data_IF_021438694189
#
_entry.id   IF_021438694189
#
_cell.length_a   1.000
_cell.length_b   1.000
_cell.length_c   1.000
_cell.angle_alpha   90.00
_cell.angle_beta   90.00
_cell.angle_gamma   90.00
#
_symmetry.space_group_name_H-M   'P 1'
#
loop_
_entity.id
_entity.type
_entity.pdbx_description
1 polymer ?
#
# COMPACT_ATOMS: atom_id res chain seq x y z
N UNK A 1 -58.83 16.23 21.37
CA UNK A 1 -57.63 16.68 21.82
C UNK A 1 -56.26 15.71 20.73
N UNK A 2 -56.17 16.19 20.31
CA UNK A 2 -55.17 15.28 18.84
C UNK A 2 -54.32 16.06 18.12
N UNK A 3 -54.66 17.36 17.42
CA UNK A 3 -53.75 17.77 16.77
C UNK A 3 -52.75 18.98 17.17
N UNK A 4 -53.49 19.26 18.26
CA UNK A 4 -52.05 20.48 19.21
C UNK A 4 -50.80 19.52 19.68
N UNK A 5 -51.37 18.66 20.20
CA UNK A 5 -50.00 17.56 20.87
C UNK A 5 -49.24 17.17 19.85
N UNK A 6 -49.38 16.84 18.43
CA UNK A 6 -49.22 16.24 17.54
C UNK A 6 -48.06 17.37 16.68
N UNK A 7 -48.35 18.87 16.67
CA UNK A 7 -47.78 19.49 16.24
C UNK A 7 -46.52 20.05 17.21
N UNK A 8 -47.14 20.27 18.44
CA UNK A 8 -45.76 20.00 19.60
C UNK A 8 -44.38 19.33 19.32
N UNK A 9 -45.08 17.33 19.05
CA UNK A 9 -43.99 16.40 18.98
C UNK A 9 -42.94 16.77 17.64
N UNK A 10 -43.63 17.21 17.00
CA UNK A 10 -43.22 17.46 15.29
C UNK A 10 -42.24 18.60 15.23
N UNK A 11 -42.41 19.79 16.27
CA UNK A 11 -41.44 20.89 16.07
C UNK A 11 -40.70 21.08 17.58
N UNK A 12 -40.61 19.47 18.26
CA UNK A 12 -39.44 19.13 18.88
C UNK A 12 -38.39 18.55 17.97
N UNK A 13 -39.14 17.55 17.50
CA UNK A 13 -38.72 16.32 16.60
C UNK A 13 -37.36 17.35 15.89
N UNK A 14 -37.89 18.11 14.76
CA UNK A 14 -37.28 19.14 14.05
C UNK A 14 -36.36 19.97 14.49
N UNK A 15 -36.29 20.76 15.55
CA UNK A 15 -35.57 21.17 16.69
C UNK A 15 -34.12 20.03 16.98
N UNK A 16 -34.44 19.26 17.73
CA UNK A 16 -33.30 17.96 17.60
C UNK A 16 -32.80 17.68 16.61
N UNK A 17 -33.22 17.75 15.64
CA UNK A 17 -32.84 16.76 13.93
C UNK A 17 -31.90 18.07 13.81
N UNK A 18 -32.06 19.53 13.70
CA UNK A 18 -31.65 20.83 13.74
C UNK A 18 -30.21 20.72 14.16
N UNK A 19 -30.17 20.58 15.85
CA UNK A 19 -29.43 20.32 16.79
C UNK A 19 -28.53 19.54 16.26
N UNK A 20 -28.58 18.18 15.98
CA UNK A 20 -27.48 17.29 15.69
C UNK A 20 -27.05 17.41 13.97
N UNK A 21 -27.68 18.55 13.54
CA UNK A 21 -26.91 19.01 11.97
C UNK A 21 -26.10 19.96 12.26
N UNK A 22 -26.71 20.78 12.47
CA UNK A 22 -25.66 21.92 13.57
C UNK A 22 -24.28 21.38 13.96
N UNK A 23 -24.29 20.33 15.18
CA UNK A 23 -23.36 19.78 15.86
C UNK A 23 -22.94 18.92 14.41
N UNK A 24 -23.06 18.30 13.63
CA UNK A 24 -22.08 17.37 12.40
C UNK A 24 -21.43 19.25 11.31
N UNK A 25 -21.93 19.76 11.71
CA UNK A 25 -21.40 21.16 10.89
C UNK A 25 -20.92 21.77 11.40
N UNK A 26 -20.60 21.68 13.05
CA UNK A 26 -19.85 22.49 13.83
C UNK A 26 -18.88 21.27 13.28
N UNK A 27 -18.40 20.01 13.52
CA UNK A 27 -17.55 18.88 13.51
C UNK A 27 -17.08 19.16 12.47
N UNK A 28 -17.56 19.42 11.30
CA UNK A 28 -17.10 19.30 9.96
C UNK A 28 -16.38 20.50 9.93
N UNK A 29 -16.70 21.97 10.28
CA UNK A 29 -15.60 22.92 10.63
C UNK A 29 -14.22 22.55 11.60
N UNK A 30 -14.88 21.74 12.78
CA UNK A 30 -13.43 21.91 13.74
C UNK A 30 -12.79 20.66 13.04
N UNK A 31 -12.98 19.61 12.04
CA UNK A 31 -12.54 19.19 11.46
C UNK A 31 -11.43 19.76 10.35
N UNK A 32 -11.87 20.70 9.31
CA UNK A 32 -11.55 21.83 8.71
C UNK A 32 -10.40 22.15 9.45
N UNK A 33 -10.85 22.83 10.37
CA UNK A 33 -9.99 23.81 11.45
C UNK A 33 -8.81 23.06 12.03
N UNK A 34 -9.12 22.14 12.42
CA UNK A 34 -8.19 20.92 12.90
C UNK A 34 -7.38 20.59 12.04
N UNK A 35 -7.33 20.05 10.72
CA UNK A 35 -6.90 19.63 9.48
C UNK A 35 -5.43 21.12 9.49
N UNK A 36 -6.07 22.16 9.33
CA UNK A 36 -5.36 23.58 8.94
C UNK A 36 -4.00 23.58 10.55
N UNK A 37 -4.70 23.20 11.65
CA UNK A 37 -3.37 23.00 13.21
C UNK A 37 -2.62 22.04 12.91
N UNK A 38 -2.92 20.88 12.64
CA UNK A 38 -1.92 19.99 12.62
C UNK A 38 -0.81 20.11 11.21
N UNK A 39 -1.48 20.96 9.91
CA UNK A 39 -0.36 21.14 8.91
C UNK A 39 0.54 22.31 9.54
N UNK A 40 -0.04 23.01 10.47
CA UNK A 40 0.73 24.08 11.16
C UNK A 40 1.87 23.73 12.14
N UNK A 41 1.49 22.91 13.03
CA UNK A 41 2.27 21.67 13.86
C UNK A 41 3.40 21.16 13.74
N UNK A 42 3.07 20.32 11.90
CA UNK A 42 4.36 19.56 11.28
C UNK A 42 4.88 20.84 10.64
N UNK A 43 4.22 21.55 10.12
CA UNK A 43 5.54 22.92 9.14
C UNK A 43 6.31 23.96 10.37
N UNK A 44 5.60 23.88 11.35
CA UNK A 44 6.81 24.45 12.47
C UNK A 44 7.65 24.23 13.21
N UNK A 45 7.51 22.36 12.83
CA UNK A 45 8.93 21.62 13.63
C UNK A 45 10.29 21.60 12.52
N UNK A 46 9.25 21.98 10.83
CA UNK A 46 10.41 21.79 9.92
C UNK A 46 11.35 23.44 9.76
N UNK A 47 10.41 24.40 10.22
CA UNK A 47 10.52 25.78 10.22
C UNK A 47 11.98 26.11 11.21
N UNK A 48 11.67 25.60 13.26
CA UNK A 48 12.76 25.34 13.68
C UNK A 48 14.03 25.03 13.50
N UNK A 49 13.90 23.29 12.77
CA UNK A 49 14.99 22.90 12.23
C UNK A 49 15.40 23.80 11.10
N UNK A 50 14.66 24.48 10.12
CA UNK A 50 15.39 25.35 9.02
C UNK A 50 15.89 26.71 9.50
N UNK A 51 15.10 27.17 10.54
CA UNK A 51 15.90 28.61 11.31
C UNK A 51 17.68 28.18 11.92
N UNK A 52 17.61 27.13 12.96
CA UNK A 52 18.30 26.67 13.64
C UNK A 52 19.65 26.02 12.74
N UNK A 53 19.21 25.71 11.68
CA UNK A 53 20.64 25.60 10.11
C UNK A 53 20.98 27.15 9.84
N UNK A 54 19.86 27.65 9.69
CA UNK A 54 20.34 28.93 8.82
C UNK A 54 20.96 30.31 9.85
N UNK A 55 20.73 29.75 11.13
CA UNK A 55 21.45 30.69 12.18
C UNK A 55 22.91 29.73 12.48
N UNK A 56 23.72 28.69 12.06
CA UNK A 56 24.58 27.90 12.03
C UNK A 56 25.42 28.18 10.89
N UNK A 57 25.52 28.75 10.18
CA UNK A 57 26.11 29.41 8.95
C UNK A 57 26.61 31.04 8.33
N UNK A 58 27.21 30.85 9.25
CA UNK A 58 27.95 32.36 8.82
C UNK A 58 28.66 32.94 10.22
N UNK A 59 30.67 32.80 9.83
CA UNK A 59 31.36 33.59 10.48
C UNK A 59 31.88 33.02 11.67
N UNK A 60 33.22 33.62 11.86
CA UNK A 60 34.21 33.46 13.24
C UNK A 60 34.32 33.85 14.26
N UNK A 61 35.19 33.51 15.46
CA UNK A 61 34.81 33.21 16.52
C UNK A 61 35.20 34.23 17.68
N UNK A 62 34.17 34.15 19.15
CA UNK A 62 34.58 35.40 19.81
C UNK A 62 34.71 34.14 20.77
N UNK A 63 35.81 34.40 22.08
CA UNK A 63 36.26 33.65 22.70
C UNK A 63 35.62 33.74 24.16
N UNK A 64 34.30 33.88 24.54
CA UNK A 64 34.11 34.29 26.01
C UNK A 64 32.66 34.08 26.12
N UNK A 65 31.90 32.27 25.68
CA UNK A 65 30.87 32.40 26.58
C UNK A 65 31.00 30.69 26.54
N UNK A 66 31.11 30.66 27.86
CA UNK A 66 31.47 29.08 28.16
C UNK A 66 30.31 28.44 28.96
N UNK A 67 29.13 28.52 28.63
CA UNK A 67 28.20 27.79 29.43
C UNK A 67 26.60 27.37 28.34
N UNK A 68 26.49 26.05 29.14
CA UNK A 68 25.20 24.94 28.56
C UNK A 68 25.22 24.28 27.35
N UNK A 69 25.77 23.30 27.11
CA UNK A 69 25.44 22.61 26.14
C UNK A 69 24.73 21.18 26.78
N UNK A 70 24.24 21.26 27.58
CA UNK A 70 23.53 19.97 28.58
C UNK A 70 21.65 20.20 28.26
N UNK A 71 21.25 20.11 27.56
CA UNK A 71 20.00 19.98 28.35
C UNK A 71 19.83 18.72 27.60
N UNK A 72 19.10 17.98 28.20
CA UNK A 72 18.85 16.32 27.44
C UNK A 72 17.45 16.78 26.74
N UNK A 73 17.64 16.01 25.38
CA UNK A 73 16.10 15.92 24.30
C UNK A 73 15.58 15.07 25.47
N UNK A 74 14.35 15.57 26.09
CA UNK A 74 13.48 14.52 27.03
C UNK A 74 12.74 14.15 25.40
N UNK A 75 13.11 12.75 25.63
CA UNK A 75 12.38 11.61 24.60
C UNK A 75 10.79 11.68 25.44
N UNK A 76 9.78 11.96 24.21
CA UNK A 76 8.62 11.87 24.17
C UNK A 76 7.84 10.08 24.85
N UNK A 77 7.61 10.30 26.04
CA UNK A 77 7.04 8.77 26.88
C UNK A 77 6.66 7.91 25.82
N UNK A 78 7.09 6.79 25.49
CA UNK A 78 6.88 5.75 24.78
C UNK A 78 5.28 5.39 24.68
N UNK A 79 4.62 5.78 25.88
CA UNK A 79 2.97 5.36 26.03
C UNK A 79 2.76 6.71 24.69
N UNK A 80 2.63 7.81 25.01
CA UNK A 80 2.23 9.06 24.39
C UNK A 80 2.49 9.02 22.85
N UNK A 81 3.69 8.32 22.46
CA UNK A 81 4.32 8.33 21.22
C UNK A 81 3.46 6.70 20.63
N UNK A 82 2.63 5.85 21.25
CA UNK A 82 2.23 4.95 20.42
C UNK A 82 0.77 5.60 20.33
N UNK A 83 0.17 6.46 21.13
CA UNK A 83 -1.34 7.32 21.32
C UNK A 83 -0.99 7.92 20.06
N UNK A 84 0.22 8.62 19.84
CA UNK A 84 0.14 9.31 18.53
C UNK A 84 0.15 8.35 17.12
N UNK A 85 0.95 7.59 17.12
CA UNK A 85 0.57 6.84 16.11
C UNK A 85 -0.51 5.98 16.17
N UNK A 86 -1.63 5.46 16.87
CA UNK A 86 -2.91 4.79 16.95
C UNK A 86 -3.39 5.76 16.41
N UNK A 87 -3.53 7.36 16.94
CA UNK A 87 -4.59 8.60 16.09
C UNK A 87 -3.90 8.94 14.94
N UNK A 88 -2.81 8.51 14.43
CA UNK A 88 -2.54 9.12 12.93
C UNK A 88 -2.88 7.77 11.55
N UNK A 89 -3.14 6.24 12.55
CA UNK A 89 -3.65 5.37 11.79
C UNK A 89 -5.08 5.21 11.53
N UNK A 90 -5.78 5.78 12.47
CA UNK A 90 -7.45 5.80 12.58
C UNK A 90 -7.30 6.88 11.50
N UNK A 91 -6.61 8.38 11.29
CA UNK A 91 -6.99 9.12 10.83
C UNK A 91 -6.71 8.82 8.88
N UNK A 92 -5.64 8.48 8.92
CA UNK A 92 -5.36 7.48 7.60
C UNK A 92 -6.62 6.57 7.20
N UNK A 93 -6.78 5.74 8.19
CA UNK A 93 -8.35 4.61 7.62
C UNK A 93 -9.08 5.39 7.80
N UNK A 94 -9.69 6.43 8.23
CA UNK A 94 -10.96 7.55 8.24
C UNK A 94 -10.57 8.00 6.27
N UNK A 95 -9.47 8.20 6.30
CA UNK A 95 -9.11 9.03 4.58
C UNK A 95 -8.94 8.07 3.88
N UNK A 96 -9.16 6.50 3.60
CA UNK A 96 -8.67 5.78 3.10
C UNK A 96 -7.76 5.75 2.31
N UNK A 97 -6.48 6.02 3.49
CA UNK A 97 -5.31 6.35 2.69
C UNK A 97 -4.40 4.98 3.24
N UNK A 98 -3.13 4.46 3.02
CA UNK A 98 -2.29 3.81 3.38
C UNK A 98 -1.63 3.99 5.14
N UNK A 99 -1.87 3.27 5.79
CA UNK A 99 -1.60 2.72 7.17
C UNK A 99 0.11 2.25 7.68
N UNK A 100 0.96 3.76 7.62
CA UNK A 100 2.42 3.61 7.64
C UNK A 100 2.44 2.66 9.01
N UNK A 101 3.44 1.82 9.38
CA UNK A 101 3.98 1.02 10.49
C UNK A 101 4.65 2.52 11.15
N UNK A 102 5.07 3.40 11.02
CA UNK A 102 6.29 4.57 11.40
C UNK A 102 5.72 6.15 10.70
N UNK A 103 5.25 6.60 11.51
CA UNK A 103 4.12 8.07 10.66
C UNK A 103 5.80 9.21 11.23
N UNK A 104 6.45 8.78 12.21
CA UNK A 104 8.10 9.53 12.21
C UNK A 104 9.02 9.31 10.69
N UNK A 105 8.90 8.31 10.09
CA UNK A 105 9.48 8.26 8.71
C UNK A 105 9.14 8.48 7.75
N UNK A 106 10.01 9.51 6.53
CA UNK A 106 9.46 10.05 5.69
C UNK A 106 9.04 8.74 4.79
N UNK A 107 7.69 9.47 3.86
CA UNK A 107 7.10 8.39 2.54
C UNK A 107 8.51 8.34 1.44
N UNK A 108 8.55 6.83 1.35
CA UNK A 108 9.25 6.39 0.53
C UNK A 108 10.46 6.34 1.01
N UNK A 109 11.00 6.43 2.23
CA UNK A 109 12.13 6.24 2.95
C UNK A 109 12.42 4.60 3.21
N UNK A 110 13.47 4.19 1.96
CA UNK A 110 13.64 2.78 2.04
C UNK A 110 15.12 2.51 3.45
N UNK A 111 14.22 0.74 4.24
CA UNK A 111 14.60 0.51 5.03
C UNK A 111 15.12 -1.05 4.71
N UNK A 112 16.19 -1.19 4.48
CA UNK A 112 16.53 -2.72 4.65
C UNK A 112 16.05 -3.59 5.47
N UNK A 113 15.09 -4.69 4.57
CA UNK A 113 15.01 -5.62 5.14
C UNK A 113 14.97 -6.90 6.25
N UNK A 114 16.88 -6.27 6.04
CA UNK A 114 17.78 -7.89 6.23
C UNK A 114 17.11 -8.91 6.28
N UNK A 115 15.95 -9.26 5.21
CA UNK A 115 15.47 -10.87 5.37
C UNK A 115 15.67 -11.06 3.76
N UNK A 116 16.88 -12.31 3.70
CA UNK A 116 16.96 -13.02 2.37
C UNK A 116 15.99 -13.61 1.99
N UNK A 117 15.30 -13.80 0.60
CA UNK A 117 14.86 -15.23 0.29
C UNK A 117 15.58 -16.33 0.46
N UNK A 118 14.71 -17.47 0.39
CA UNK A 118 15.35 -18.98 1.03
C UNK A 118 16.13 -19.28 -0.36
N UNK A 119 16.87 -20.05 0.26
CA UNK A 119 17.99 -20.73 -0.87
C UNK A 119 17.13 -21.82 -1.52
N UNK A 120 17.35 -21.78 -2.80
CA UNK A 120 16.28 -22.37 -4.19
C UNK A 120 17.30 -22.87 -5.39
N UNK A 121 17.30 -24.14 -5.45
CA UNK A 121 17.89 -25.24 -6.60
C UNK A 121 17.36 -25.24 -7.60
N UNK A 122 15.58 -25.57 -7.54
CA UNK A 122 14.74 -25.37 -8.96
C UNK A 122 15.24 -24.63 -9.90
N UNK A 123 14.90 -25.31 -11.54
CA UNK A 123 15.58 -25.10 -12.32
C UNK A 123 14.11 -23.84 -12.67
N UNK A 124 14.92 -22.57 -13.35
CA UNK A 124 14.13 -21.73 -13.82
C UNK A 124 13.09 -21.70 -14.78
N UNK A 125 11.96 -21.34 -14.91
CA UNK A 125 10.45 -21.52 -15.67
C UNK A 125 11.08 -21.46 -17.67
N UNK A 126 10.89 -22.36 -17.89
CA UNK A 126 11.06 -21.78 -19.73
C UNK A 126 12.51 -21.76 -20.11
N UNK A 127 13.54 -22.24 -19.31
CA UNK A 127 15.07 -22.64 -19.45
C UNK A 127 15.46 -21.06 -19.63
N UNK A 128 15.39 -20.05 -18.97
CA UNK A 128 16.14 -18.98 -18.50
C UNK A 128 17.25 -19.06 -17.39
N UNK A 129 17.86 -17.93 -16.90
CA UNK A 129 18.45 -17.82 -16.47
C UNK A 129 17.99 -17.19 -14.89
N UNK A 130 18.61 -17.71 -14.03
CA UNK A 130 17.70 -16.99 -12.60
C UNK A 130 18.34 -15.62 -12.71
N UNK A 131 17.41 -14.55 -12.04
CA UNK A 131 18.05 -12.60 -11.86
C UNK A 131 19.20 -12.70 -10.90
N UNK A 132 20.58 -11.64 -11.37
CA UNK A 132 21.41 -11.92 -10.65
C UNK A 132 21.01 -11.41 -8.93
N UNK A 133 20.06 -10.76 -9.13
CA UNK A 133 19.85 -9.99 -7.73
C UNK A 133 18.61 -10.95 -6.74
N UNK A 134 18.40 -12.15 -7.30
CA UNK A 134 17.44 -13.01 -6.62
C UNK A 134 18.02 -13.64 -4.91
N UNK A 135 18.85 -13.11 -4.89
CA UNK A 135 19.14 -13.70 -3.46
C UNK A 135 19.30 -12.28 -2.75
N UNK A 136 18.86 -10.65 -3.05
CA UNK A 136 19.30 -9.74 -2.65
C UNK A 136 17.87 -9.55 -1.23
N UNK A 137 18.45 -9.10 -0.11
CA UNK A 137 17.16 -8.44 0.39
C UNK A 137 16.44 -7.60 -0.03
N UNK A 138 15.01 -6.99 -0.05
CA UNK A 138 14.32 -5.85 -0.53
C UNK A 138 13.90 -5.12 0.77
N UNK A 139 13.93 -3.76 0.12
CA UNK A 139 13.25 -2.74 1.42
C UNK A 139 12.35 -3.21 1.92
N UNK A 140 11.54 -2.10 2.80
CA UNK A 140 10.64 -1.71 3.70
C UNK A 140 10.23 -0.58 3.68
N UNK A 141 9.05 0.13 3.58
CA UNK A 141 9.24 1.30 3.42
C UNK A 141 8.03 1.47 4.69
N UNK A 142 8.49 1.81 6.10
CA UNK A 142 7.93 2.07 7.47
C UNK A 142 7.19 3.01 7.11
N UNK A 143 7.03 3.89 6.50
CA UNK A 143 6.61 5.73 6.48
C UNK A 143 5.70 5.54 4.91
N UNK A 144 5.29 4.20 4.65
CA UNK A 144 4.33 3.85 3.70
C UNK A 144 5.10 4.79 2.34
N UNK A 145 4.29 4.32 1.20
CA UNK A 145 4.93 4.85 -0.26
C UNK A 145 4.58 6.32 -0.53
N UNK A 146 5.73 6.80 -1.52
CA UNK A 146 6.02 7.97 -1.48
C UNK A 146 4.63 8.38 -3.05
N UNK A 147 3.92 9.24 -2.47
CA UNK A 147 2.94 9.58 -3.62
C UNK A 147 4.20 10.11 -5.17
N UNK A 148 3.33 8.98 -6.16
CA UNK A 148 3.80 9.27 -7.62
C UNK A 148 3.50 9.52 -8.47
N UNK A 149 1.83 9.17 -8.29
CA UNK A 149 0.68 9.16 -9.33
C UNK A 149 0.47 11.16 -9.53
N UNK A 150 0.32 11.00 -10.92
CA UNK A 150 -0.12 12.41 -11.82
C UNK A 150 -1.54 12.43 -12.11
N UNK A 151 -2.65 13.16 -11.46
CA UNK A 151 -3.89 13.60 -12.10
C UNK A 151 -3.91 13.58 -13.82
N UNK A 152 -4.80 12.52 -14.68
CA UNK A 152 -4.95 12.43 -15.50
C UNK A 152 -3.75 11.77 -16.13
N UNK A 153 -3.01 11.27 -16.02
CA UNK A 153 -2.02 10.05 -16.57
C UNK A 153 -2.76 8.86 -16.20
N UNK A 154 -2.47 7.93 -17.30
CA UNK A 154 -2.56 6.43 -17.55
C UNK A 154 -1.47 5.80 -17.03
N UNK A 155 -1.50 4.85 -16.13
CA UNK A 155 -0.14 4.33 -16.37
C UNK A 155 -0.09 2.49 -16.43
N UNK A 156 0.34 2.01 -17.41
CA UNK A 156 0.55 1.06 -17.47
C UNK A 156 1.87 0.00 -17.07
N UNK A 157 1.91 -1.37 -16.55
CA UNK A 157 3.06 -1.81 -16.24
C UNK A 157 3.16 -3.10 -17.22
N UNK A 158 4.63 -3.30 -17.69
CA UNK A 158 5.46 -4.04 -18.01
C UNK A 158 6.41 -4.90 -17.16
N UNK A 159 5.60 -6.44 -16.72
CA UNK A 159 6.36 -7.10 -15.99
C UNK A 159 7.10 -8.45 -17.48
N UNK A 160 8.43 -8.08 -17.35
CA UNK A 160 9.27 -8.62 -17.71
C UNK A 160 9.46 -10.28 -17.22
N UNK A 161 9.40 -11.61 -17.85
CA UNK A 161 9.08 -12.68 -17.26
C UNK A 161 9.98 -13.14 -17.56
N UNK A 162 10.87 -14.67 -16.77
CA UNK A 162 11.68 -15.63 -17.16
C UNK A 162 11.06 -16.27 -18.41
N UNK A 163 9.49 -16.17 -18.72
CA UNK A 163 8.91 -16.83 -19.74
C UNK A 163 8.09 -16.37 -20.78
N UNK A 164 8.22 -14.91 -20.75
CA UNK A 164 7.67 -13.83 -21.56
C UNK A 164 7.09 -12.30 -20.90
N UNK A 165 7.04 -11.80 -21.80
CA UNK A 165 6.36 -10.23 -20.97
C UNK A 165 4.75 -10.62 -20.45
N UNK A 166 4.19 -9.70 -19.62
CA UNK A 166 2.46 -9.74 -19.36
C UNK A 166 3.13 -8.10 -19.14
N UNK A 167 1.28 -7.80 -20.14
CA UNK A 167 1.40 -6.01 -19.76
C UNK A 167 0.19 -5.79 -18.83
N UNK A 168 0.00 -5.15 -17.81
CA UNK A 168 -0.85 -5.12 -17.00
C UNK A 168 -1.56 -3.46 -17.51
N UNK A 169 -2.73 -3.38 -17.71
CA UNK A 169 -3.24 -1.45 -17.16
C UNK A 169 -3.76 -1.02 -16.27
N UNK A 170 -3.02 -0.33 -15.44
CA UNK A 170 -3.24 -0.24 -14.36
C UNK A 170 -4.51 0.91 -13.95
N UNK A 171 -5.04 0.49 -12.85
CA UNK A 171 -6.31 1.58 -12.69
C UNK A 171 -6.54 2.69 -12.03
N UNK A 172 -5.71 3.65 -11.97
CA UNK A 172 -5.67 4.58 -11.00
C UNK A 172 -6.88 5.33 -10.42
N UNK A 173 -7.92 5.55 -11.65
CA UNK A 173 -9.21 5.86 -11.41
C UNK A 173 -10.45 4.92 -10.15
N UNK A 174 -9.65 3.76 -10.16
CA UNK A 174 -10.94 3.13 -9.55
C UNK A 174 -10.19 2.36 -8.54
N UNK A 175 -9.01 2.29 -7.77
CA UNK A 175 -7.91 2.09 -7.01
C UNK A 175 -6.74 2.70 -6.84
N UNK A 176 -6.91 4.56 -6.75
CA UNK A 176 -5.91 5.28 -6.50
C UNK A 176 -4.62 4.54 -5.69
N UNK A 177 -4.67 4.17 -4.32
CA UNK A 177 -3.57 4.28 -3.05
C UNK A 177 -2.97 2.79 -3.56
N UNK A 178 -3.69 1.73 -4.09
CA UNK A 178 -2.98 0.53 -4.64
C UNK A 178 -2.38 0.70 -5.36
N UNK A 179 -2.98 1.35 -6.78
CA UNK A 179 -1.44 1.68 -8.01
C UNK A 179 -0.96 2.31 -7.43
N UNK A 180 -0.85 3.83 -6.67
CA UNK A 180 0.35 4.36 -6.27
C UNK A 180 1.51 3.39 -5.38
N UNK A 181 1.11 2.56 -4.98
CA UNK A 181 1.48 1.42 -3.78
C UNK A 181 2.41 0.91 -4.81
N UNK A 182 1.39 0.01 -6.13
CA UNK A 182 2.47 -0.83 -6.86
C UNK A 182 3.34 -0.05 -7.54
N UNK A 183 3.03 1.31 -8.55
CA UNK A 183 3.87 2.00 -8.82
C UNK A 183 5.16 2.79 -8.65
N UNK A 184 5.11 3.52 -7.19
CA UNK A 184 6.45 3.43 -6.61
C UNK A 184 6.93 2.37 -6.35
N UNK A 185 6.26 1.02 -5.67
CA UNK A 185 7.52 0.25 -5.83
C UNK A 185 8.16 -0.43 -6.77
N UNK A 186 7.41 -0.44 -8.43
CA UNK A 186 7.81 -0.76 -9.17
C UNK A 186 9.28 0.12 -9.78
N UNK A 187 9.13 1.34 -9.65
CA UNK A 187 10.24 2.20 -9.93
C UNK A 187 11.16 2.38 -8.58
N UNK A 188 11.38 2.03 -7.82
CA UNK A 188 12.42 1.55 -6.71
C UNK A 188 12.95 0.00 -6.73
N UNK A 189 12.15 -0.37 -7.94
CA UNK A 189 12.74 -1.82 -8.35
C UNK A 189 12.96 -3.00 -7.41
N UNK A 190 11.98 -2.87 -6.51
CA UNK A 190 11.88 -3.54 -5.69
C UNK A 190 11.01 -5.18 -5.99
N UNK A 191 10.04 -5.41 -7.44
CA UNK A 191 9.64 -6.28 -8.06
C UNK A 191 10.63 -7.40 -8.79
N UNK A 192 11.55 -6.58 -9.04
CA UNK A 192 13.04 -6.85 -9.89
C UNK A 192 13.71 -8.09 -9.53
N UNK A 193 13.95 -9.52 -9.70
CA UNK A 193 14.23 -10.73 -9.68
C UNK A 193 13.33 -11.40 -8.63
N UNK A 194 11.93 -10.72 -8.09
CA UNK A 194 10.69 -11.73 -7.34
C UNK A 194 10.46 -12.55 -8.34
N UNK A 195 9.98 -13.70 -7.54
CA UNK A 195 9.20 -14.93 -8.22
C UNK A 195 7.18 -14.77 -7.73
N UNK A 196 6.89 -15.17 -9.08
CA UNK A 196 5.50 -15.77 -9.21
C UNK A 196 5.39 -16.49 -8.21
N UNK A 197 5.54 -16.90 -6.62
CA UNK A 197 6.20 -18.09 -6.07
C UNK A 197 5.34 -18.91 -5.81
N UNK A 198 3.96 -18.51 -5.41
CA UNK A 198 2.45 -19.28 -5.60
C UNK A 198 1.73 -19.47 -6.78
N UNK A 199 1.11 -20.32 -6.92
CA UNK A 199 -0.34 -20.81 -7.76
C UNK A 199 -1.14 -21.24 -6.58
N UNK A 200 -1.97 -20.45 -6.29
CA UNK A 200 -3.61 -20.44 -5.43
C UNK A 200 -4.32 -20.92 -6.34
N UNK A 201 -3.83 -22.50 -6.54
CA UNK A 201 -4.63 -23.33 -8.08
C UNK A 201 -6.06 -23.54 -6.76
N UNK A 202 -6.50 -23.06 -5.73
CA UNK A 202 -8.25 -23.57 -5.25
C UNK A 202 -8.79 -22.95 -5.83
N UNK A 203 -8.29 -21.52 -5.79
CA UNK A 203 -8.90 -20.18 -6.63
C UNK A 203 -8.45 -19.74 -8.04
N UNK A 204 -7.51 -20.76 -8.29
CA UNK A 204 -6.94 -20.38 -9.65
C UNK A 204 -6.33 -18.89 -10.16
N UNK A 205 -5.41 -18.63 -9.21
CA UNK A 205 -4.60 -17.18 -9.27
C UNK A 205 -3.16 -17.52 -9.10
N UNK A 206 -1.98 -16.82 -9.54
CA UNK A 206 -0.73 -16.55 -9.63
C UNK A 206 -0.56 -15.23 -8.37
N UNK A 207 0.37 -15.58 -7.60
CA UNK A 207 0.98 -14.78 -6.68
C UNK A 207 2.28 -14.31 -6.55
N UNK A 208 2.66 -13.29 -6.57
CA UNK A 208 3.98 -12.64 -6.86
C UNK A 208 3.94 -11.15 -5.56
N UNK A 209 4.93 -10.99 -5.65
CA UNK A 209 5.07 -9.07 -4.94
C UNK A 209 5.81 -9.66 -3.52
N UNK A 210 6.26 -10.77 -3.15
CA UNK A 210 6.57 -10.68 -1.59
C UNK A 210 8.33 -10.58 -1.79
N UNK A 211 8.62 -9.43 -1.13
CA UNK A 211 9.80 -9.20 -1.13
C UNK A 211 10.76 -10.50 -0.67
N UNK A 212 10.47 -11.47 0.04
CA UNK A 212 11.31 -12.84 0.09
C UNK A 212 10.48 -13.77 -0.47
N UNK A 213 10.28 -13.73 -1.38
CA UNK A 213 8.80 -15.13 -2.31
C UNK A 213 8.42 -15.68 -1.63
N UNK A 214 7.91 -15.64 -0.26
CA UNK A 214 7.07 -16.21 1.04
C UNK A 214 5.97 -15.54 1.16
N UNK A 215 4.64 -16.17 1.36
CA UNK A 215 3.34 -16.38 2.08
C UNK A 215 3.83 -14.86 3.38
N UNK A 216 3.35 -13.73 3.46
CA UNK A 216 2.85 -12.89 5.18
C UNK A 216 4.18 -11.64 4.72
N UNK A 217 4.92 -11.63 3.80
CA UNK A 217 5.79 -9.91 3.82
C UNK A 217 4.87 -8.98 3.95
N UNK A 218 5.75 -8.34 5.20
CA UNK A 218 5.63 -7.09 5.44
C UNK A 218 6.50 -5.79 4.89
N UNK A 219 5.64 -5.26 3.84
CA UNK A 219 6.56 -4.40 2.72
C UNK A 219 6.37 -2.98 4.44
N UNK A 220 5.63 -2.86 5.39
CA UNK A 220 6.22 -1.45 6.75
C UNK A 220 4.90 -0.63 6.15
N UNK A 221 3.96 -0.95 5.51
CA UNK A 221 2.33 -0.57 5.51
C UNK A 221 1.66 -1.23 5.26
N UNK A 222 0.03 -0.64 5.49
CA UNK A 222 -1.17 -1.56 4.67
C UNK A 222 -2.07 -0.60 4.01
N UNK A 223 -2.69 -1.42 3.00
CA UNK A 223 -3.16 -0.63 2.04
C UNK A 223 -4.86 -0.95 2.43
N UNK A 224 -5.75 0.35 2.38
CA UNK A 224 -7.21 0.34 2.64
C UNK A 224 -7.56 -0.87 1.27
N UNK A 225 -8.86 -0.89 1.49
CA UNK A 225 -9.62 -2.07 0.33
C UNK A 225 -10.36 -1.04 -0.91
N UNK A 226 -10.20 -1.02 -1.88
CA UNK A 226 -10.87 -0.16 -2.86
C UNK A 226 -11.59 -0.93 -3.60
N UNK A 227 -12.89 -1.55 -3.39
CA UNK A 227 -13.47 -2.52 -3.81
C UNK A 227 -14.59 -1.75 -4.32
N UNK A 228 -14.74 -0.43 -5.11
CA UNK A 228 -16.03 -0.34 -5.59
C UNK A 228 -16.26 -0.86 -7.09
N UNK A 229 -14.77 -1.24 -7.75
CA UNK A 229 -15.11 -2.20 -8.99
C UNK A 229 -15.04 -3.42 -8.96
N UNK A 230 -14.68 -4.14 -8.06
CA UNK A 230 -14.57 -5.98 -7.42
C UNK A 230 -16.36 -6.09 -7.42
N UNK A 231 -16.80 -5.28 -6.16
CA UNK A 231 -18.44 -5.16 -6.27
C UNK A 231 -19.31 -5.06 -7.23
N UNK A 232 -18.98 -4.20 -8.07
CA UNK A 232 -19.82 -4.03 -9.74
C UNK A 232 -19.40 -5.02 -10.58
N UNK A 233 -17.81 -5.43 -10.72
CA UNK A 233 -18.00 -6.48 -11.72
C UNK A 233 -17.60 -7.75 -11.35
N UNK A 234 -16.83 -7.80 -10.29
CA UNK A 234 -16.30 -9.29 -9.66
C UNK A 234 -15.04 -9.35 -9.76
N UNK A 235 -13.90 -10.23 -10.38
CA UNK A 235 -12.83 -10.48 -10.78
C UNK A 235 -12.77 -11.61 -12.49
N UNK A 236 -13.16 -11.10 -13.03
CA UNK A 236 -12.87 -11.57 -14.37
C UNK A 236 -11.55 -12.65 -14.63
N UNK A 237 -11.27 -12.95 -15.54
CA UNK A 237 -9.95 -13.72 -15.91
C UNK A 237 -8.87 -12.14 -16.54
N UNK A 238 -7.98 -12.40 -16.31
CA UNK A 238 -6.98 -10.84 -16.11
C UNK A 238 -7.23 -9.75 -15.43
N UNK A 239 -7.95 -10.22 -13.95
CA UNK A 239 -7.91 -9.16 -13.06
C UNK A 239 -6.73 -9.23 -12.35
N UNK A 240 -6.36 -7.79 -11.89
CA UNK A 240 -4.77 -7.60 -10.99
C UNK A 240 -5.12 -7.35 -10.10
N UNK A 241 -4.99 -8.16 -8.65
CA UNK A 241 -5.91 -7.47 -7.22
C UNK A 241 -4.51 -7.48 -6.22
N UNK A 242 -4.70 -6.81 -4.93
CA UNK A 242 -4.17 -7.17 -4.12
C UNK A 242 -4.35 -8.30 -3.24
N UNK A 243 -2.95 -8.37 -2.89
CA UNK A 243 -3.48 -10.04 -2.01
C UNK A 243 -3.03 -9.64 -0.57
N UNK A 244 -4.66 -9.16 0.11
CA UNK A 244 -5.05 -9.23 1.37
C UNK A 244 -5.90 -9.97 1.63
N UNK A 245 -6.18 -10.21 3.21
CA UNK A 245 -7.20 -10.89 3.65
C UNK A 245 -8.40 -10.89 4.48
N UNK A 246 -8.67 -9.24 4.11
CA UNK A 246 -9.40 -7.99 4.08
C UNK A 246 -8.68 -6.97 4.48
N UNK A 247 -9.57 -5.47 5.19
CA UNK A 247 -9.54 -4.55 5.62
C UNK A 247 -8.11 -4.40 6.19
N UNK A 248 -6.95 -3.78 5.60
CA UNK A 248 -5.73 -3.10 6.01
C UNK A 248 -4.64 -4.22 6.18
N UNK A 249 -4.89 -5.35 5.45
CA UNK A 249 -3.90 -6.41 5.30
C UNK A 249 -3.24 -6.48 4.11
N UNK A 250 -3.74 -5.97 2.67
CA UNK A 250 -2.65 -5.79 1.62
C UNK A 250 -1.42 -5.19 2.08
N UNK A 251 -0.75 -5.56 1.37
CA UNK A 251 0.89 -4.87 1.30
C UNK A 251 1.47 -4.41 -0.22
N UNK A 252 2.76 -5.06 -0.36
CA UNK A 252 2.89 -5.24 -1.84
C UNK A 252 2.58 -6.50 -2.90
N UNK A 253 1.87 -7.66 -2.21
CA UNK A 253 1.94 -8.75 -2.83
C UNK A 253 0.30 -8.40 -3.19
N UNK A 254 0.40 -9.20 -5.26
CA UNK A 254 -0.85 -9.17 -5.66
C UNK A 254 -0.65 -10.03 -6.16
N UNK A 255 -2.26 -10.46 -7.00
CA UNK A 255 -2.49 -11.37 -7.60
C UNK A 255 -2.81 -11.84 -9.14
N UNK A 256 -2.95 -12.53 -9.90
CA UNK A 256 -3.47 -12.21 -11.23
C UNK A 256 -4.18 -13.34 -11.04
N UNK A 257 -5.69 -13.05 -11.91
CA UNK A 257 -6.80 -14.08 -11.93
C UNK A 257 -6.45 -14.85 -13.26
N UNK A 258 -6.17 -16.00 -13.48
CA UNK A 258 -5.91 -17.03 -14.65
C UNK A 258 -7.52 -17.72 -14.61
N UNK A 259 -8.46 -17.92 -13.69
CA UNK A 259 -9.70 -18.60 -13.86
C UNK A 259 -11.33 -18.25 -12.84
N UNK A 260 -11.80 -18.67 -13.39
CA UNK A 260 -12.99 -18.31 -12.97
C UNK A 260 -13.18 -18.62 -11.41
N UNK A 261 -12.94 -19.25 -10.96
CA UNK A 261 -12.51 -19.81 -9.49
C UNK A 261 -12.00 -18.74 -8.38
N UNK A 262 -11.19 -17.87 -9.13
CA UNK A 262 -10.91 -16.32 -8.37
C UNK A 262 -11.91 -15.82 -8.28
N UNK A 263 -12.85 -15.94 -9.28
CA UNK A 263 -14.08 -14.41 -8.51
C UNK A 263 -15.07 -15.35 -7.66
N UNK A 264 -15.57 -16.88 -8.34
CA UNK A 264 -16.47 -17.96 -7.24
C UNK A 264 -15.79 -17.46 -6.14
N UNK A 265 -14.59 -17.58 -5.70
CA UNK A 265 -14.07 -18.13 -4.73
C UNK A 265 -14.12 -16.73 -3.50
N UNK A 266 -14.25 -15.50 -4.11
CA UNK A 266 -15.01 -14.14 -2.86
C UNK A 266 -16.60 -13.42 -3.27
N UNK A 267 -17.27 -14.42 -4.25
CA UNK A 267 -18.26 -13.93 -4.64
C UNK A 267 -19.40 -13.50 -3.81
N UNK A 268 -19.04 -14.34 -2.06
CA UNK A 268 -19.65 -13.36 -1.39
C UNK A 268 -19.45 -12.38 -0.05
N UNK A 269 -17.88 -12.30 -0.69
CA UNK A 269 -17.20 -11.18 0.01
C UNK A 269 -16.00 -10.88 -0.89
N UNK A 270 -16.46 -9.59 -1.40
CA UNK A 270 -15.29 -8.82 -2.51
C UNK A 270 -14.36 -8.43 -0.89
N UNK A 271 -12.79 -8.52 -1.26
CA UNK A 271 -11.85 -8.02 -0.40
C UNK A 271 -10.69 -8.33 -0.53
N UNK A 272 -10.02 -7.85 -2.12
CA UNK A 272 -8.92 -7.62 -3.05
C UNK A 272 -9.73 -6.76 -3.90
N UNK A 273 -8.66 -5.51 -3.30
CA UNK A 273 -8.69 -4.21 -4.63
C UNK A 273 -8.15 -4.68 -5.91
N UNK A 274 -9.16 -4.64 -6.78
CA UNK A 274 -8.83 -4.35 -8.29
C UNK A 274 -8.10 -3.45 -8.78
N UNK A 275 -6.87 -3.49 -8.90
CA UNK A 275 -5.83 -2.11 -9.28
C UNK A 275 -5.24 -2.43 -10.87
N UNK A 276 -5.63 -3.29 -11.29
CA UNK A 276 -5.44 -3.81 -12.66
C UNK A 276 -6.21 -4.75 -13.69
N UNK A 277 -5.79 -5.02 -14.66
CA UNK A 277 -5.77 -5.83 -15.79
C UNK A 277 -4.76 -5.94 -17.02
N UNK A 278 -4.65 -7.51 -16.95
CA UNK A 278 -3.95 -7.78 -18.10
C UNK A 278 -4.38 -7.52 -19.36
N UNK A 279 -3.26 -6.66 -20.01
CA UNK A 279 -3.72 -6.20 -21.06
C UNK A 279 -2.96 -7.66 -22.52
N UNK A 280 -1.72 -8.41 -22.25
CA UNK A 280 -1.11 -9.07 -22.99
C UNK A 280 -0.17 -10.16 -21.72
N UNK A 281 -0.03 -11.59 -22.34
CA UNK A 281 1.03 -12.57 -21.71
C UNK A 281 -0.11 -13.54 -20.66
N UNK A 282 -1.20 -13.04 -20.93
CA UNK A 282 -2.25 -14.68 -20.63
C UNK A 282 -1.56 -16.12 -21.10
N UNK A 283 -1.40 -16.20 -22.03
CA UNK A 283 -0.26 -17.15 -22.23
C UNK A 283 0.56 -17.45 -22.17
N UNK A 284 1.47 -16.45 -21.30
CA UNK A 284 2.51 -16.83 -20.46
C UNK A 284 1.92 -17.47 -19.13
N UNK A 285 0.94 -16.48 -18.52
CA UNK A 285 0.52 -17.38 -17.14
C UNK A 285 -0.06 -18.46 -17.66
N UNK A 286 -0.93 -18.67 -18.93
CA UNK A 286 -1.16 -20.68 -19.04
C UNK A 286 -0.32 -21.27 -18.98
N UNK A 287 0.92 -21.00 -19.67
CA UNK A 287 2.43 -21.55 -19.67
C UNK A 287 2.41 -22.51 -18.35
N UNK A 288 2.78 -21.45 -17.81
CA UNK A 288 3.66 -21.62 -16.06
C UNK A 288 2.60 -21.93 -15.42
N UNK A 289 0.74 -21.78 -15.62
CA UNK A 289 0.11 -22.59 -14.70
C UNK A 289 0.03 -24.44 -15.24
N UNK A 290 0.74 -24.96 -16.22
CA UNK A 290 1.00 -25.77 -16.61
C UNK A 290 1.67 -26.49 -16.29
N UNK A 291 2.93 -25.81 -15.16
CA UNK A 291 3.82 -26.78 -14.85
C UNK A 291 4.16 -27.59 -13.74
N UNK A 292 4.50 -28.71 -13.44
CA UNK A 292 4.33 -29.43 -12.14
C UNK A 292 4.08 -28.59 -11.25
N UNK A 293 3.29 -29.28 -10.21
CA UNK A 293 3.42 -28.59 -9.00
C UNK A 293 3.75 -29.08 -7.52
N UNK A 294 4.58 -28.35 -6.70
CA UNK A 294 5.27 -29.03 -5.61
C UNK A 294 4.23 -28.26 -4.42
N UNK A 295 5.10 -28.94 -3.04
CA UNK A 295 4.64 -28.31 -1.57
C UNK A 295 3.97 -28.76 -0.92
N UNK A 296 3.46 -28.68 0.26
CA UNK A 296 2.11 -29.12 0.96
C UNK A 296 1.44 -28.38 0.53
N UNK A 297 0.25 -28.90 -0.21
CA UNK A 297 -1.13 -28.20 -0.67
C UNK A 297 -0.77 -28.11 -2.08
N UNK A 298 0.50 -28.08 -2.92
CA UNK A 298 0.35 -28.39 -4.60
C UNK A 298 0.76 -26.75 -4.81
N UNK A 299 0.77 -25.78 -3.92
CA UNK A 299 0.96 -24.60 -3.84
C UNK A 299 2.59 -24.13 -4.79
N UNK A 300 3.36 -24.60 -4.95
CA UNK A 300 4.90 -24.20 -5.52
C UNK A 300 4.41 -24.62 -6.78
N UNK A 301 5.30 -24.32 -7.48
CA UNK A 301 5.86 -24.54 -8.98
C UNK A 301 6.93 -25.36 -9.03
N UNK A 302 7.07 -26.57 -9.68
CA UNK A 302 8.11 -27.21 -9.70
C UNK A 302 9.79 -26.64 -10.42
N UNK A 303 9.49 -25.29 -11.26
CA UNK A 303 10.35 -24.62 -11.99
C UNK A 303 9.84 -22.95 -11.42
N UNK A 304 11.00 -22.19 -11.01
CA UNK A 304 10.76 -20.84 -10.68
C UNK A 304 10.48 -19.78 -11.39
N UNK A 305 9.74 -19.04 -11.54
CA UNK A 305 8.85 -18.08 -12.42
C UNK A 305 9.02 -16.83 -11.85
N UNK A 306 10.57 -16.12 -12.64
CA UNK A 306 10.65 -14.85 -12.14
C UNK A 306 10.01 -13.82 -12.37
N UNK A 307 9.63 -12.78 -12.21
CA UNK A 307 9.75 -11.68 -12.85
C UNK A 307 11.22 -10.53 -12.61
N UNK A 308 11.84 -11.16 -14.24
CA UNK A 308 12.89 -10.35 -14.04
C UNK A 308 13.47 -8.63 -14.19
N UNK A 309 12.30 -7.95 -14.71
CA UNK A 309 12.28 -6.78 -14.43
C UNK A 309 10.84 -5.98 -14.61
N UNK A 310 10.04 -5.14 -13.71
CA UNK A 310 8.82 -4.24 -13.47
C UNK A 310 9.00 -2.97 -13.83
N UNK A 311 8.27 -2.58 -14.98
CA UNK A 311 8.63 -1.25 -15.77
C UNK A 311 7.16 -0.51 -15.63
N UNK A 312 7.17 0.65 -15.62
CA UNK A 312 5.91 1.68 -15.58
C UNK A 312 6.20 2.52 -16.73
N UNK A 313 5.22 2.37 -17.96
CA UNK A 313 5.13 3.30 -18.42
C UNK A 313 3.90 4.19 -18.21
N UNK A 314 3.49 5.58 -19.33
CA UNK A 314 2.94 6.26 -19.12
C UNK A 314 2.31 6.55 -19.95
N UNK A 315 0.62 6.92 -20.18
CA UNK A 315 0.03 7.47 -21.54
C UNK A 315 -0.48 8.60 -21.71
#
# INVERSE_FOLDING_TARGET
MSANKQRKARQKLEREQWEREQERLAESRRHRNLRLTVLFAVVAMFAVVGLVFALTARDEPDPSVEQSRDEPVELIPEEAAREAQATAANAARDAGEAIAEDYTVAPGTPVDSGLKPAADDRPVACGAKAPANVRATRARYPGGPAQVLRDGVDYVAKIKTSCGPITIDLLEQDAPVAVNSFVFLAQEGFYDGLEFFRDFGGITAIQGGSGDNTVGWDIGYRLPDELDLAEREGYPIGTVTTAGEGPYTAGSDFYIAYGKSFDSGFEANRIQTTFGRVLSGMDVIAEVTALDRVGMGGEGYAERLFMESVTIEER
#
